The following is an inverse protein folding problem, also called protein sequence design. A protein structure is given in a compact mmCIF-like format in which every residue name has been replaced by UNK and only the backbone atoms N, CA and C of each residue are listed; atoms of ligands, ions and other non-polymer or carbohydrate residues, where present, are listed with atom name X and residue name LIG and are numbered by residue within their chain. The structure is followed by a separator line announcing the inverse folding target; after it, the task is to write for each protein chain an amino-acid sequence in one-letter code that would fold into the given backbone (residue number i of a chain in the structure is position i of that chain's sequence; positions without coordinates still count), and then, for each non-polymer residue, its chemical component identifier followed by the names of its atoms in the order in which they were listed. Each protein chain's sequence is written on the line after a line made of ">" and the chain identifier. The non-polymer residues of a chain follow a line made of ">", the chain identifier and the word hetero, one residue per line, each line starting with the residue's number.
data_IF_881602650979
#
_entry.id   IF_881602650979
#
_cell.length_a   1.000
_cell.length_b   1.000
_cell.length_c   1.000
_cell.angle_alpha   90.00
_cell.angle_beta   90.00
_cell.angle_gamma   90.00
#
_symmetry.space_group_name_H-M   'P 1'
#
loop_
_entity.id
_entity.type
_entity.pdbx_description
1 polymer ?
#
# COMPACT_ATOMS: atom_id res chain seq x y z
N UNK A 1 -27.22 4.25 48.93
CA UNK A 1 -26.03 3.89 47.70
C UNK A 1 -26.26 2.76 48.24
N UNK A 2 -27.17 2.13 46.72
CA UNK A 2 -27.84 0.61 46.54
C UNK A 2 -26.97 -0.01 46.47
N UNK A 3 -26.88 -1.12 47.25
CA UNK A 3 -25.69 -2.36 47.17
C UNK A 3 -26.40 -3.20 46.01
N UNK A 4 -25.12 -3.32 44.94
CA UNK A 4 -25.33 -4.38 43.71
C UNK A 4 -26.37 -5.32 43.72
N UNK A 5 -25.80 -6.41 44.63
CA UNK A 5 -26.69 -7.58 45.48
C UNK A 5 -28.15 -6.86 45.41
N UNK A 6 -28.81 -5.82 45.40
CA UNK A 6 -30.01 -5.90 46.03
C UNK A 6 -31.04 -5.54 45.08
N UNK A 7 -29.78 -5.30 43.55
CA UNK A 7 -30.81 -5.19 42.18
C UNK A 7 -31.87 -6.21 41.68
N UNK A 8 -32.88 -6.10 40.85
CA UNK A 8 -33.60 -7.10 40.61
C UNK A 8 -32.01 -8.38 39.47
N UNK A 9 -32.77 -9.59 39.36
CA UNK A 9 -32.01 -10.39 38.44
C UNK A 9 -31.93 -9.99 37.16
N UNK A 10 -33.22 -9.25 36.38
CA UNK A 10 -33.11 -8.77 35.26
C UNK A 10 -32.27 -7.83 34.85
N UNK A 11 -31.78 -6.84 35.51
CA UNK A 11 -30.69 -5.60 35.68
C UNK A 11 -29.73 -6.16 35.90
N UNK A 12 -29.44 -7.23 36.77
CA UNK A 12 -27.57 -7.67 36.88
C UNK A 12 -27.73 -8.39 35.76
N UNK A 13 -28.28 -9.04 35.19
CA UNK A 13 -27.89 -9.90 34.15
C UNK A 13 -27.36 -9.00 33.13
N UNK A 14 -27.81 -7.84 32.50
CA UNK A 14 -28.07 -6.91 31.37
C UNK A 14 -26.26 -6.60 32.41
N UNK A 15 -26.09 -5.77 33.39
CA UNK A 15 -24.76 -5.70 33.56
C UNK A 15 -24.01 -6.86 33.63
N UNK A 16 -23.77 -7.49 33.96
CA UNK A 16 -23.06 -8.58 34.12
C UNK A 16 -22.45 -9.20 32.19
N UNK A 17 -23.77 -9.29 31.21
CA UNK A 17 -23.56 -9.03 29.99
C UNK A 17 -22.49 -8.20 29.07
N UNK A 18 -22.61 -6.91 30.17
CA UNK A 18 -20.69 -6.13 29.43
C UNK A 18 -19.71 -6.54 30.08
N UNK A 19 -19.76 -7.44 31.08
CA UNK A 19 -18.39 -7.50 31.42
C UNK A 19 -17.14 -8.65 30.84
N UNK A 20 -16.24 -8.89 30.67
CA UNK A 20 -14.95 -9.52 29.81
C UNK A 20 -15.29 -11.38 30.31
N UNK A 21 -15.44 -12.12 28.95
CA UNK A 21 -15.36 -13.40 29.88
C UNK A 21 -14.70 -13.96 31.01
N UNK A 22 -13.10 -13.20 30.94
CA UNK A 22 -12.39 -13.42 31.91
C UNK A 22 -12.72 -12.98 33.56
N UNK A 23 -13.70 -12.20 33.39
CA UNK A 23 -14.45 -11.38 34.56
C UNK A 23 -15.86 -11.72 35.57
N UNK A 24 -16.37 -12.18 34.49
CA UNK A 24 -17.52 -13.44 34.94
C UNK A 24 -16.85 -14.63 35.50
N UNK A 25 -15.91 -15.10 35.40
CA UNK A 25 -15.43 -16.34 36.31
C UNK A 25 -14.67 -16.18 37.50
N UNK A 26 -14.67 -14.83 37.96
CA UNK A 26 -14.60 -13.96 39.11
C UNK A 26 -15.70 -13.62 40.17
N UNK A 27 -17.09 -13.73 39.51
CA UNK A 27 -18.51 -13.08 39.55
C UNK A 27 -18.80 -14.60 40.61
N UNK A 28 -18.48 -15.46 39.88
CA UNK A 28 -18.81 -16.29 40.92
C UNK A 28 -18.55 -17.14 42.54
N UNK A 29 -17.26 -16.21 42.55
CA UNK A 29 -16.60 -15.75 43.99
C UNK A 29 -16.64 -15.04 44.99
N UNK A 30 -17.99 -13.52 43.89
CA UNK A 30 -18.15 -12.74 44.81
C UNK A 30 -19.22 -12.99 46.52
N UNK A 31 -20.46 -13.70 45.72
CA UNK A 31 -21.26 -13.66 46.72
C UNK A 31 -22.16 -14.91 45.94
N UNK A 32 -22.85 -15.62 47.14
CA UNK A 32 -23.66 -16.84 46.68
C UNK A 32 -24.73 -16.58 45.51
N UNK A 33 -25.53 -15.23 45.86
CA UNK A 33 -26.53 -14.53 44.95
C UNK A 33 -26.10 -14.82 43.62
N UNK A 34 -24.95 -13.83 43.39
CA UNK A 34 -24.41 -13.86 41.66
C UNK A 34 -23.73 -15.30 41.23
N UNK A 35 -23.19 -15.85 41.87
CA UNK A 35 -22.43 -17.55 41.98
C UNK A 35 -23.76 -17.84 41.46
N UNK A 36 -25.20 -18.51 41.72
CA UNK A 36 -26.15 -18.69 41.55
C UNK A 36 -26.44 -18.26 40.28
N UNK A 37 -27.32 -16.62 40.22
CA UNK A 37 -27.44 -16.02 38.47
C UNK A 37 -26.37 -16.87 37.64
N UNK A 38 -24.83 -16.62 37.49
CA UNK A 38 -23.58 -17.22 36.63
C UNK A 38 -23.84 -18.40 36.45
N UNK A 39 -24.37 -19.63 37.50
CA UNK A 39 -24.12 -20.79 37.72
C UNK A 39 -25.54 -21.22 36.52
N UNK A 40 -26.78 -20.64 37.00
CA UNK A 40 -27.92 -21.26 36.80
C UNK A 40 -28.50 -20.41 35.06
N UNK A 41 -28.12 -19.56 34.81
CA UNK A 41 -28.26 -18.67 33.87
C UNK A 41 -27.11 -18.58 32.72
N UNK A 42 -27.11 -20.20 31.94
CA UNK A 42 -25.87 -20.88 31.20
C UNK A 42 -26.32 -19.65 29.92
N UNK A 43 -27.30 -19.26 29.55
CA UNK A 43 -27.70 -17.91 28.13
C UNK A 43 -26.57 -16.78 28.46
N UNK A 44 -26.00 -16.62 30.03
CA UNK A 44 -25.33 -15.07 30.27
C UNK A 44 -23.90 -15.47 29.49
N UNK A 45 -23.42 -16.48 29.76
CA UNK A 45 -22.19 -17.21 29.28
C UNK A 45 -22.20 -16.72 27.29
N UNK A 46 -23.37 -17.27 27.16
CA UNK A 46 -23.98 -17.35 25.24
C UNK A 46 -23.65 -16.18 25.16
N UNK A 47 -24.00 -15.06 25.67
CA UNK A 47 -24.22 -13.50 25.73
C UNK A 47 -23.30 -12.47 26.20
N UNK A 48 -22.52 -13.15 26.79
CA UNK A 48 -21.25 -12.33 27.01
C UNK A 48 -20.33 -12.74 25.85
N UNK A 49 -20.05 -14.08 25.61
CA UNK A 49 -19.19 -14.52 24.18
C UNK A 49 -19.86 -13.85 22.97
N UNK A 50 -21.41 -13.76 23.11
CA UNK A 50 -21.74 -13.58 22.28
C UNK A 50 -21.65 -11.70 22.08
N UNK A 51 -21.84 -11.13 22.68
CA UNK A 51 -21.63 -9.83 23.03
C UNK A 51 -19.97 -9.69 22.77
N UNK A 52 -18.83 -9.89 23.28
CA UNK A 52 -17.60 -9.95 22.89
C UNK A 52 -16.97 -10.86 21.47
N UNK A 53 -17.92 -11.58 20.62
CA UNK A 53 -17.78 -12.03 19.43
C UNK A 53 -18.65 -11.41 18.58
N UNK A 54 -20.09 -10.70 19.28
CA UNK A 54 -21.07 -9.57 18.06
C UNK A 54 -20.35 -8.33 18.61
N UNK A 55 -19.40 -8.15 19.29
CA UNK A 55 -17.91 -6.69 19.17
C UNK A 55 -17.30 -7.11 18.17
N UNK A 56 -16.85 -8.38 18.26
CA UNK A 56 -15.79 -8.26 17.20
C UNK A 56 -16.31 -8.99 15.85
N UNK A 57 -17.49 -9.34 15.27
CA UNK A 57 -18.10 -9.82 14.71
C UNK A 57 -19.54 -8.97 14.07
N UNK A 58 -19.40 -7.79 15.24
CA UNK A 58 -20.26 -6.43 14.51
C UNK A 58 -18.63 -5.72 13.70
N UNK A 59 -17.89 -5.81 14.37
CA UNK A 59 -16.47 -5.62 14.07
C UNK A 59 -16.14 -6.53 12.51
N UNK A 60 -16.61 -7.59 12.24
CA UNK A 60 -16.20 -8.73 11.12
C UNK A 60 -17.72 -9.13 10.41
N UNK A 61 -18.86 -8.43 11.23
CA UNK A 61 -20.33 -8.89 10.12
C UNK A 61 -20.85 -7.70 10.03
N UNK A 62 -20.81 -6.57 10.30
CA UNK A 62 -21.78 -5.61 9.26
C UNK A 62 -21.09 -5.64 7.71
N UNK A 63 -20.20 -6.79 7.90
CA UNK A 63 -19.96 -7.21 6.89
C UNK A 63 -21.37 -7.96 6.63
N UNK A 64 -22.20 -8.32 5.61
CA UNK A 64 -23.25 -8.65 5.08
C UNK A 64 -24.53 -8.29 5.24
N UNK A 65 -24.94 -7.43 4.58
CA UNK A 65 -26.03 -6.94 3.61
C UNK A 65 -27.20 -7.92 4.26
N UNK A 66 -28.07 -7.10 4.34
CA UNK A 66 -29.82 -7.31 4.31
C UNK A 66 -30.36 -7.13 5.20
N UNK A 67 -30.97 -5.76 5.20
CA UNK A 67 -32.71 -5.54 4.70
C UNK A 67 -32.84 -3.99 4.05
N UNK A 68 -32.57 -3.75 2.69
CA UNK A 68 -34.15 -3.08 1.82
C UNK A 68 -33.78 -3.63 0.57
N UNK A 69 -34.63 -3.44 -0.43
CA UNK A 69 -34.56 -3.82 -1.96
C UNK A 69 -34.55 -2.35 -2.48
N UNK A 70 -33.37 -2.28 -2.58
CA UNK A 70 -32.97 -1.49 -4.04
C UNK A 70 -31.54 -1.71 -4.57
N UNK A 71 -31.56 -1.91 -5.92
CA UNK A 71 -30.26 -3.05 -6.16
C UNK A 71 -29.09 -2.10 -5.90
N UNK A 72 -28.29 -2.85 -5.02
CA UNK A 72 -26.96 -2.72 -5.20
C UNK A 72 -26.14 -4.14 -4.84
N UNK A 73 -26.18 -4.29 -5.98
CA UNK A 73 -25.00 -6.04 -5.94
C UNK A 73 -23.90 -6.03 -4.50
N UNK A 74 -23.79 -7.45 -3.90
CA UNK A 74 -22.44 -7.57 -3.80
C UNK A 74 -21.84 -7.53 -4.62
N UNK A 75 -20.79 -6.95 -4.91
CA UNK A 75 -19.76 -7.52 -5.95
C UNK A 75 -18.93 -8.03 -5.42
N UNK A 76 -19.42 -9.86 -5.62
CA UNK A 76 -18.38 -10.53 -5.46
C UNK A 76 -17.08 -9.97 -6.06
N UNK A 77 -16.04 -10.82 -5.00
CA UNK A 77 -14.70 -10.21 -5.95
C UNK A 77 -14.28 -11.07 -7.38
N UNK A 78 -13.48 -10.52 -8.06
CA UNK A 78 -13.77 -11.23 -8.94
C UNK A 78 -13.21 -12.65 -9.36
N UNK A 79 -14.05 -13.49 -9.96
CA UNK A 79 -13.84 -15.01 -9.68
C UNK A 79 -12.38 -15.12 -10.32
N UNK A 80 -11.75 -14.19 -11.28
CA UNK A 80 -10.36 -14.31 -11.59
C UNK A 80 -9.48 -13.73 -10.56
N UNK A 81 -9.53 -12.88 -9.94
CA UNK A 81 -8.82 -12.41 -8.39
C UNK A 81 -8.87 -13.98 -7.09
N UNK A 82 -9.94 -14.45 -6.57
CA UNK A 82 -10.02 -15.50 -6.28
C UNK A 82 -9.26 -16.59 -6.94
N UNK A 83 -9.52 -17.07 -8.28
CA UNK A 83 -9.07 -18.22 -8.85
C UNK A 83 -7.16 -17.79 -8.73
N UNK A 84 -6.72 -16.56 -9.10
CA UNK A 84 -5.43 -15.82 -8.98
C UNK A 84 -4.62 -16.18 -7.80
N UNK A 85 -5.20 -15.63 -6.59
CA UNK A 85 -5.04 -15.85 -5.21
C UNK A 85 -4.66 -16.74 -5.04
N UNK A 86 -5.97 -17.97 -4.67
CA UNK A 86 -5.62 -19.25 -4.51
C UNK A 86 -4.66 -20.13 -5.53
N UNK A 87 -4.53 -19.92 -6.47
CA UNK A 87 -3.30 -20.57 -7.60
C UNK A 87 -1.91 -20.23 -6.95
N UNK A 88 -1.57 -18.48 -6.25
CA UNK A 88 -0.56 -18.72 -6.34
C UNK A 88 -0.42 -18.37 -4.41
N UNK A 89 -1.37 -19.44 -3.44
CA UNK A 89 -1.54 -19.54 -2.27
C UNK A 89 0.31 -20.43 -1.99
N UNK A 90 0.08 -21.72 -3.14
CA UNK A 90 1.23 -22.36 -3.33
C UNK A 90 2.46 -21.68 -3.87
N UNK A 91 3.33 -21.66 -2.93
CA UNK A 91 4.95 -20.99 -2.83
C UNK A 91 5.26 -21.34 -4.07
N UNK A 92 5.63 -22.45 -4.31
CA UNK A 92 6.83 -22.82 -5.71
C UNK A 92 6.19 -22.48 -6.55
N UNK A 93 4.44 -22.45 -6.66
CA UNK A 93 3.96 -22.08 -8.06
C UNK A 93 4.13 -19.67 -8.09
N UNK A 94 4.29 -19.85 -7.06
CA UNK A 94 4.53 -18.14 -6.58
C UNK A 94 5.93 -17.87 -7.25
N UNK A 95 6.89 -18.48 -6.98
CA UNK A 95 8.59 -18.47 -7.34
C UNK A 95 8.52 -18.52 -8.55
N UNK A 96 8.15 -19.49 -9.16
CA UNK A 96 7.92 -20.23 -10.56
C UNK A 96 7.25 -18.82 -11.62
N UNK A 97 6.73 -18.13 -11.19
CA UNK A 97 5.87 -17.38 -12.02
C UNK A 97 6.30 -15.67 -11.86
N UNK A 98 6.27 -15.49 -9.93
CA UNK A 98 6.84 -14.16 -9.54
C UNK A 98 8.12 -14.14 -9.26
N UNK A 99 9.02 -15.16 -9.20
CA UNK A 99 10.67 -14.68 -9.34
C UNK A 99 11.78 -14.76 -10.31
N UNK A 100 11.33 -14.46 -11.24
CA UNK A 100 11.97 -14.53 -12.73
C UNK A 100 12.44 -13.02 -13.02
N UNK A 101 12.59 -12.04 -12.46
CA UNK A 101 13.35 -10.84 -12.46
C UNK A 101 14.13 -11.32 -12.14
N UNK A 102 15.92 -10.03 -12.17
CA UNK A 102 17.14 -10.28 -12.28
C UNK A 102 17.35 -10.03 -10.64
N UNK A 103 16.57 -9.56 -10.19
CA UNK A 103 16.06 -9.58 -8.63
C UNK A 103 16.68 -11.04 -7.43
N UNK A 104 15.60 -12.00 -8.41
CA UNK A 104 16.06 -13.15 -7.91
C UNK A 104 17.13 -14.07 -7.81
N UNK A 105 17.45 -13.79 -9.34
CA UNK A 105 18.98 -14.30 -9.66
C UNK A 105 19.89 -14.43 -9.70
N UNK A 106 20.75 -13.40 -9.07
CA UNK A 106 21.43 -12.69 -8.38
C UNK A 106 22.88 -13.87 -9.03
N UNK A 107 23.52 -13.94 -10.26
CA UNK A 107 24.87 -14.32 -10.82
C UNK A 107 24.39 -15.42 -10.48
N UNK A 108 23.59 -16.68 -9.95
CA UNK A 108 23.74 -17.87 -9.78
C UNK A 108 23.41 -19.07 -11.16
N UNK A 109 22.94 -18.07 -11.97
CA UNK A 109 22.19 -18.73 -13.15
C UNK A 109 23.70 -18.56 -13.85
N UNK A 110 24.85 -19.42 -14.81
CA UNK A 110 25.91 -18.92 -15.34
C UNK A 110 26.11 -18.08 -16.46
N UNK A 111 26.74 -17.65 -17.15
CA UNK A 111 26.88 -16.51 -18.43
C UNK A 111 25.77 -16.16 -19.43
N UNK A 112 25.50 -17.71 -20.02
CA UNK A 112 24.44 -18.30 -20.74
C UNK A 112 22.50 -17.95 -20.68
N UNK A 113 22.61 -17.48 -19.15
CA UNK A 113 21.21 -16.84 -19.33
C UNK A 113 21.27 -15.18 -18.67
N UNK A 114 21.74 -14.17 -18.90
CA UNK A 114 21.39 -13.01 -19.00
C UNK A 114 20.03 -12.70 -19.85
N UNK A 115 18.82 -12.82 -18.69
CA UNK A 115 17.45 -12.32 -19.86
C UNK A 115 18.38 -10.84 -19.46
N UNK A 116 17.92 -9.81 -20.82
CA UNK A 116 18.04 -8.79 -21.16
C UNK A 116 16.74 -8.30 -19.90
N UNK A 117 16.95 -6.98 -19.62
CA UNK A 117 15.79 -6.79 -18.82
C UNK A 117 14.80 -6.39 -19.85
N UNK A 118 14.75 -6.53 -20.82
CA UNK A 118 13.86 -6.43 -22.29
C UNK A 118 13.37 -7.96 -22.52
N UNK A 119 13.56 -8.93 -21.78
CA UNK A 119 13.20 -10.26 -22.34
C UNK A 119 11.71 -10.59 -21.67
N UNK A 120 10.88 -10.05 -22.60
CA UNK A 120 9.33 -10.38 -21.92
C UNK A 120 8.58 -11.42 -21.35
N UNK A 121 9.22 -12.27 -20.94
CA UNK A 121 9.17 -13.48 -19.99
C UNK A 121 9.16 -12.60 -18.40
N UNK A 122 10.39 -12.24 -18.55
CA UNK A 122 11.17 -11.56 -17.09
C UNK A 122 10.18 -10.34 -16.51
N UNK A 123 9.90 -9.46 -17.65
CA UNK A 123 8.76 -8.42 -17.46
C UNK A 123 7.76 -8.94 -17.26
N UNK A 124 7.38 -9.92 -18.10
CA UNK A 124 5.46 -10.19 -17.44
C UNK A 124 5.59 -10.91 -16.15
N UNK A 125 6.39 -11.31 -15.40
CA UNK A 125 6.74 -12.19 -14.41
C UNK A 125 6.90 -11.32 -13.01
N UNK A 126 7.72 -9.72 -13.64
CA UNK A 126 8.04 -8.80 -12.73
C UNK A 126 6.36 -7.83 -12.46
N UNK A 127 5.48 -7.79 -13.64
CA UNK A 127 4.50 -6.97 -13.91
C UNK A 127 3.62 -7.95 -13.07
N UNK A 128 3.39 -9.25 -13.00
CA UNK A 128 2.62 -10.14 -12.64
C UNK A 128 2.89 -10.00 -10.80
N UNK A 129 4.29 -9.93 -10.32
CA UNK A 129 4.50 -9.91 -8.47
C UNK A 129 3.69 -8.37 -8.71
N UNK A 130 4.21 -6.83 -8.95
CA UNK A 130 3.76 -6.28 -8.94
C UNK A 130 2.31 -5.62 -8.74
N UNK A 131 1.22 -6.61 -9.61
CA UNK A 131 -0.28 -6.98 -9.65
C UNK A 131 -0.37 -7.40 -8.32
N UNK A 132 0.30 -8.63 -8.03
CA UNK A 132 -0.15 -9.49 -6.85
C UNK A 132 0.52 -8.65 -5.27
N UNK A 133 1.01 -8.21 -4.87
CA UNK A 133 1.09 -7.07 -4.22
C UNK A 133 0.15 -7.64 -2.56
N UNK A 134 1.14 -8.58 -2.03
CA UNK A 134 0.97 -8.87 -0.94
C UNK A 134 2.29 -9.01 0.01
N UNK A 135 2.83 -8.05 1.06
CA UNK A 135 3.90 -8.47 2.10
C UNK A 135 3.38 -9.36 2.94
N UNK A 136 3.37 -10.75 2.53
CA UNK A 136 3.70 -12.14 3.37
C UNK A 136 4.02 -11.46 4.90
N UNK A 137 2.69 -11.71 6.08
CA UNK A 137 3.04 -11.59 7.18
C UNK A 137 3.96 -12.83 7.26
N UNK A 138 4.50 -13.86 6.41
CA UNK A 138 6.00 -14.65 7.08
C UNK A 138 6.22 -14.29 5.33
N UNK A 139 7.52 -13.29 5.18
CA UNK A 139 7.80 -12.85 3.49
C UNK A 139 8.23 -14.39 3.17
N UNK A 140 7.55 -14.27 2.07
CA UNK A 140 8.03 -15.24 0.86
C UNK A 140 9.86 -14.63 0.41
N UNK A 141 10.02 -13.69 0.89
CA UNK A 141 11.53 -13.30 1.36
C UNK A 141 11.54 -13.88 2.58
N UNK A 142 12.50 -14.92 2.47
CA UNK A 142 12.69 -15.66 4.09
C UNK A 142 13.25 -15.32 5.29
N UNK A 143 12.66 -15.30 6.00
CA UNK A 143 13.04 -14.76 7.59
C UNK A 143 14.51 -13.75 7.64
N UNK A 144 14.18 -12.56 7.98
CA UNK A 144 15.17 -11.56 8.27
C UNK A 144 16.94 -11.82 8.70
N UNK A 145 16.84 -13.21 9.61
CA UNK A 145 18.09 -13.66 9.77
C UNK A 145 18.66 -13.76 8.22
N UNK A 146 18.56 -14.04 6.97
CA UNK A 146 18.95 -14.57 6.11
C UNK A 146 18.96 -13.94 4.40
N UNK A 147 18.57 -13.09 4.71
CA UNK A 147 17.56 -11.85 3.83
C UNK A 147 19.46 -11.46 2.93
N UNK A 148 19.85 -11.62 2.25
CA UNK A 148 21.04 -11.20 0.93
C UNK A 148 20.98 -11.62 -0.08
N UNK A 149 19.98 -11.27 -1.13
CA UNK A 149 19.77 -11.10 -2.17
C UNK A 149 18.85 -10.32 -2.69
N UNK A 150 17.39 -10.50 -2.62
CA UNK A 150 16.40 -9.71 -3.60
C UNK A 150 16.50 -8.20 -3.34
N UNK A 151 16.37 -7.81 -1.74
CA UNK A 151 16.12 -6.62 -1.54
C UNK A 151 17.68 -5.51 -1.95
N UNK A 152 18.67 -6.10 -1.38
CA UNK A 152 19.79 -5.78 -1.65
C UNK A 152 20.46 -5.09 -3.33
N UNK A 153 19.78 -6.81 -4.18
CA UNK A 153 19.72 -5.95 -5.41
C UNK A 153 18.25 -4.90 -6.15
N UNK A 154 17.27 -5.19 -5.21
CA UNK A 154 16.39 -3.60 -5.44
C UNK A 154 16.82 -2.34 -5.39
N UNK A 155 17.89 -2.31 -4.13
CA UNK A 155 18.02 -1.12 -3.59
C UNK A 155 19.41 -1.04 -4.58
N UNK A 156 20.32 -1.81 -4.75
CA UNK A 156 21.12 -1.31 -5.95
C UNK A 156 20.21 -0.93 -7.42
N UNK A 157 19.59 -1.55 -7.58
CA UNK A 157 18.65 -1.05 -8.66
C UNK A 157 17.52 0.33 -9.01
N UNK A 158 17.38 0.49 -7.93
CA UNK A 158 16.59 1.70 -7.55
C UNK A 158 17.26 3.05 -7.32
N UNK A 159 18.52 2.62 -6.23
CA UNK A 159 19.64 4.11 -6.24
C UNK A 159 20.60 3.86 -7.31
N UNK A 160 20.81 3.40 -8.34
CA UNK A 160 21.38 3.31 -9.16
C UNK A 160 21.74 4.50 -10.35
N UNK A 161 22.00 5.70 -10.29
CA UNK A 161 21.73 6.91 -10.98
C UNK A 161 21.82 6.67 -12.62
N UNK A 162 22.68 5.57 -12.54
CA UNK A 162 22.72 5.70 -14.27
C UNK A 162 21.53 5.07 -14.99
N UNK A 163 20.50 4.48 -14.39
CA UNK A 163 19.31 4.27 -14.82
C UNK A 163 18.15 5.57 -14.70
N UNK A 164 18.78 6.47 -14.49
CA UNK A 164 18.29 7.82 -14.72
C UNK A 164 18.27 8.77 -15.61
N UNK A 165 17.63 8.63 -16.93
CA UNK A 165 18.55 9.39 -18.34
C UNK A 165 16.83 10.02 -18.98
N UNK A 166 17.53 10.48 -20.23
CA UNK A 166 16.32 11.68 -20.43
C UNK A 166 15.52 10.55 -21.26
N UNK A 167 16.25 8.94 -21.78
CA UNK A 167 15.54 7.84 -22.39
C UNK A 167 14.20 6.93 -21.50
N UNK A 168 15.18 7.34 -20.81
CA UNK A 168 14.36 6.59 -19.15
C UNK A 168 13.03 7.49 -18.77
N UNK A 169 12.85 8.41 -19.32
CA UNK A 169 12.64 9.66 -18.44
C UNK A 169 12.47 9.96 -17.17
N UNK A 170 13.64 8.99 -16.73
CA UNK A 170 13.59 9.31 -15.35
C UNK A 170 12.83 8.71 -14.29
N UNK A 171 12.09 7.82 -15.05
CA UNK A 171 10.61 7.18 -14.09
C UNK A 171 11.42 5.48 -14.42
N UNK A 172 10.59 4.41 -13.87
CA UNK A 172 10.47 3.22 -13.97
C UNK A 172 10.40 2.36 -15.69
N UNK A 173 10.80 3.52 -16.57
CA UNK A 173 10.78 3.44 -18.30
C UNK A 173 11.76 2.67 -18.51
N UNK A 174 11.27 1.87 -19.63
CA UNK A 174 13.06 1.52 -20.71
C UNK A 174 13.79 2.45 -21.17
N UNK A 175 14.65 2.49 -21.01
CA UNK A 175 16.04 3.65 -21.29
C UNK A 175 15.97 3.62 -23.03
N UNK A 176 15.22 3.42 -23.82
CA UNK A 176 14.83 3.26 -25.02
C UNK A 176 14.42 4.39 -25.61
N UNK A 177 13.82 5.43 -24.81
CA UNK A 177 12.87 6.66 -25.32
C UNK A 177 11.76 5.70 -25.47
N UNK A 178 10.91 4.72 -25.17
CA UNK A 178 9.81 4.54 -26.08
C UNK A 178 8.43 4.77 -25.19
N UNK A 179 9.33 5.11 -24.04
CA UNK A 179 8.37 5.52 -22.66
C UNK A 179 7.97 3.95 -22.09
N UNK A 180 7.73 3.05 -22.58
CA UNK A 180 7.27 1.54 -22.04
C UNK A 180 7.68 1.51 -20.80
N UNK A 181 7.03 1.27 -19.94
CA UNK A 181 7.51 0.22 -18.68
C UNK A 181 7.92 -0.90 -18.35
N UNK A 182 9.29 -0.02 -17.57
CA UNK A 182 10.29 -1.40 -17.10
C UNK A 182 9.64 -2.01 -15.73
N UNK A 183 8.89 -3.24 -15.91
CA UNK A 183 8.45 -3.69 -14.48
C UNK A 183 9.39 -4.53 -13.75
N UNK A 184 10.88 -4.75 -14.27
CA UNK A 184 11.59 -5.13 -13.15
C UNK A 184 12.20 -3.80 -12.59
N UNK A 185 12.24 -2.52 -12.67
CA UNK A 185 12.69 -1.16 -12.27
C UNK A 185 11.08 -1.03 -11.12
N UNK A 186 10.27 -1.26 -11.65
CA UNK A 186 8.65 -1.42 -10.61
C UNK A 186 8.84 -2.02 -9.45
N UNK A 187 9.18 -3.50 -9.75
CA UNK A 187 8.91 -4.15 -8.84
C UNK A 187 10.05 -4.53 -7.85
N UNK A 188 11.41 -3.59 -8.08
CA UNK A 188 12.25 -3.29 -7.35
C UNK A 188 11.71 -2.36 -6.24
N UNK A 189 10.92 -1.44 -6.87
CA UNK A 189 10.52 -0.33 -6.14
C UNK A 189 9.73 -0.59 -4.91
N UNK A 190 8.76 -1.86 -5.79
CA UNK A 190 7.89 -2.15 -4.70
C UNK A 190 8.30 -3.03 -3.68
N UNK A 191 9.44 -4.11 -4.42
CA UNK A 191 10.12 -4.59 -3.10
C UNK A 191 10.84 -3.44 -1.96
N UNK A 192 11.43 -2.72 -2.24
CA UNK A 192 11.83 -1.50 -1.34
C UNK A 192 11.39 -1.39 -0.73
N UNK A 193 9.80 -0.83 -0.96
CA UNK A 193 9.05 -0.14 -0.41
C UNK A 193 8.45 -1.03 0.39
N UNK A 194 8.30 -2.33 0.60
CA UNK A 194 7.57 -3.47 1.24
C UNK A 194 8.19 -3.83 2.07
N UNK A 195 9.67 -3.63 1.89
CA UNK A 195 10.96 -4.19 2.90
C UNK A 195 10.70 -3.01 4.41
N UNK A 196 10.56 -1.63 3.91
CA UNK A 196 10.98 -0.68 5.05
C UNK A 196 9.68 -0.56 5.41
N UNK A 197 8.02 -0.47 4.68
CA UNK A 197 7.08 -0.64 5.28
C UNK A 197 6.86 -1.52 6.40
N UNK A 198 7.08 -3.38 6.45
CA UNK A 198 7.03 -3.53 7.06
C UNK A 198 7.69 -3.58 8.23
N UNK A 199 8.49 -2.92 8.31
CA UNK A 199 9.27 -2.74 10.05
C UNK A 199 8.37 -1.92 10.99
N UNK A 200 7.09 -1.09 10.05
CA UNK A 200 5.95 0.19 10.70
C UNK A 200 4.77 -0.97 10.18
N UNK A 201 4.78 -1.50 12.06
CA UNK A 201 3.24 -2.26 12.01
C UNK A 201 1.93 -0.65 11.31
N UNK A 202 2.67 0.66 12.09
CA UNK A 202 1.56 1.26 11.35
C UNK A 202 1.12 1.56 10.08
N UNK A 203 2.22 1.62 9.39
CA UNK A 203 2.25 1.97 7.67
C UNK A 203 2.19 0.38 6.85
N UNK A 204 2.14 -0.48 7.52
CA UNK A 204 1.25 -1.82 6.77
C UNK A 204 0.27 -1.64 6.45
N UNK A 205 -1.12 -0.97 7.77
CA UNK A 205 -2.45 -0.92 7.74
C UNK A 205 -2.90 0.12 6.34
N UNK A 206 -1.98 0.92 5.92
CA UNK A 206 -2.52 1.64 4.59
C UNK A 206 -2.37 1.62 3.23
N UNK A 207 -1.48 0.22 3.42
CA UNK A 207 -0.99 0.07 1.47
C UNK A 207 -2.26 -1.06 1.10
N UNK A 208 -2.18 -0.44 -0.11
CA UNK A 208 -3.00 -1.22 -1.07
C UNK A 208 -2.75 -2.64 -1.02
N UNK A 209 -1.48 -3.26 -1.61
CA UNK A 209 -1.26 -4.10 -1.57
C UNK A 209 -1.05 -4.81 -0.18
N UNK A 210 -1.96 -5.08 0.52
CA UNK A 210 -2.12 -6.24 1.60
C UNK A 210 -2.35 -7.69 1.41
N UNK A 211 -3.22 -7.59 0.17
CA UNK A 211 -3.88 -8.83 -0.25
C UNK A 211 -3.73 -9.13 -1.76
N UNK A 212 -3.52 -10.31 -2.12
CA UNK A 212 -3.58 -10.54 -3.67
C UNK A 212 -4.34 -10.11 -4.47
N UNK A 213 -3.46 -9.29 -5.54
CA UNK A 213 -3.91 -8.48 -6.68
C UNK A 213 -5.21 -7.56 -5.87
N UNK A 214 -5.52 -7.42 -4.61
CA UNK A 214 -5.97 -6.03 -4.48
C UNK A 214 -6.30 -5.12 -5.22
N UNK A 215 -7.24 -3.98 -5.81
CA UNK A 215 -7.47 -3.13 -6.46
C UNK A 215 -6.23 -3.27 -7.66
N UNK A 216 -5.57 -4.30 -7.98
CA UNK A 216 -5.04 -4.55 -9.06
C UNK A 216 -5.37 -4.47 -10.40
N UNK A 217 -6.81 -4.00 -11.16
CA UNK A 217 -7.23 -3.95 -11.77
C UNK A 217 -8.11 -2.97 -12.24
N UNK A 218 -8.60 -2.02 -13.27
CA UNK A 218 -9.48 -1.17 -13.88
C UNK A 218 -10.05 -0.99 -13.07
N UNK A 219 -10.95 0.40 -12.45
CA UNK A 219 -11.95 0.44 -12.20
C UNK A 219 -12.50 0.03 -10.37
N UNK A 220 -11.23 -0.45 -10.17
CA UNK A 220 -11.06 -1.05 -8.60
C UNK A 220 -11.62 -0.24 -7.39
N UNK A 221 -11.20 0.77 -7.32
CA UNK A 221 -11.22 1.97 -6.62
C UNK A 221 -12.79 2.16 -6.08
N UNK A 222 -13.22 2.19 -4.92
CA UNK A 222 -14.19 2.68 -4.30
C UNK A 222 -13.93 3.49 -2.84
N UNK A 223 -14.37 4.54 -2.95
CA UNK A 223 -14.24 5.40 -1.73
C UNK A 223 -14.64 4.79 -0.64
N UNK A 224 -13.90 5.16 0.45
CA UNK A 224 -15.18 4.47 1.61
C UNK A 224 -15.60 6.05 1.90
N UNK A 225 -15.20 7.13 1.73
CA UNK A 225 -15.97 8.16 2.20
C UNK A 225 -16.77 9.27 0.36
N UNK A 226 -17.41 8.82 -0.36
CA UNK A 226 -17.74 8.93 -1.59
C UNK A 226 -18.19 10.87 -1.05
N UNK A 227 -17.50 11.68 -2.22
CA UNK A 227 -17.78 13.26 -1.63
C UNK A 227 -20.04 13.34 -1.99
N UNK A 228 -20.25 14.38 -1.35
CA UNK A 228 -21.88 14.53 -1.52
C UNK A 228 -21.59 15.37 -2.68
N UNK A 229 -21.11 16.26 -3.16
CA UNK A 229 -21.10 16.51 -4.31
C UNK A 229 -19.75 17.09 -5.12
N UNK A 230 -19.69 16.38 -6.40
CA UNK A 230 -18.54 16.21 -7.18
C UNK A 230 -17.86 17.55 -7.36
N UNK A 231 -16.50 17.93 -7.77
CA UNK A 231 -15.82 19.12 -8.07
C UNK A 231 -16.50 19.19 -9.79
N UNK A 232 -16.60 20.54 -10.15
CA UNK A 232 -16.88 20.66 -11.70
C UNK A 232 -16.07 19.77 -12.76
N UNK A 233 -15.17 19.13 -12.64
CA UNK A 233 -14.42 18.67 -13.24
C UNK A 233 -13.84 16.99 -13.20
N UNK A 234 -14.73 16.76 -11.95
CA UNK A 234 -14.42 15.45 -11.59
C UNK A 234 -15.84 14.43 -12.27
N UNK A 235 -16.83 14.96 -12.86
CA UNK A 235 -17.46 13.76 -13.94
C UNK A 235 -16.67 13.59 -15.19
N UNK A 236 -15.91 14.47 -15.62
CA UNK A 236 -15.18 14.53 -17.10
C UNK A 236 -13.82 13.36 -16.85
N UNK A 237 -12.95 13.52 -15.54
CA UNK A 237 -11.79 12.93 -15.18
C UNK A 237 -11.69 11.60 -15.38
N UNK A 238 -11.05 10.93 -16.36
CA UNK A 238 -11.36 9.30 -16.63
C UNK A 238 -10.85 8.93 -15.62
N UNK A 239 -9.52 9.73 -14.57
CA UNK A 239 -8.66 9.03 -13.81
C UNK A 239 -9.27 8.67 -12.37
N UNK A 240 -10.33 9.65 -12.13
CA UNK A 240 -10.47 9.53 -10.57
C UNK A 240 -9.46 10.22 -9.62
N UNK A 241 -8.73 11.21 -10.61
CA UNK A 241 -7.74 12.20 -9.19
C UNK A 241 -7.69 13.27 -8.37
N UNK A 242 -9.20 13.19 -8.32
CA UNK A 242 -9.58 14.22 -7.06
C UNK A 242 -10.01 13.40 -6.05
N UNK A 243 -9.33 13.95 -4.89
CA UNK A 243 -9.47 13.57 -3.83
C UNK A 243 -8.64 13.42 -2.52
N UNK A 244 -8.46 13.01 -1.48
CA UNK A 244 -6.70 12.38 -0.42
C UNK A 244 -6.08 10.89 -0.91
N UNK A 245 -5.02 11.48 -1.48
CA UNK A 245 -3.96 10.31 -1.27
C UNK A 245 -3.26 9.98 -0.41
N UNK A 246 -2.44 9.13 -0.10
CA UNK A 246 -1.29 8.70 0.69
C UNK A 246 0.02 8.96 -0.02
N UNK A 247 0.90 9.19 0.14
CA UNK A 247 2.14 9.13 -0.33
C UNK A 247 3.49 8.73 0.43
N UNK A 248 3.87 7.98 -0.10
CA UNK A 248 4.72 7.58 0.99
C UNK A 248 6.76 7.50 -0.43
N UNK A 249 7.78 7.92 0.69
CA UNK A 249 8.52 7.97 -0.22
C UNK A 249 9.87 7.35 0.63
N UNK A 250 10.98 6.33 -0.27
CA UNK A 250 12.23 5.83 0.48
C UNK A 250 12.92 6.52 -0.13
N UNK A 251 14.08 6.90 0.94
CA UNK A 251 15.26 7.83 0.16
C UNK A 251 16.56 6.92 1.23
N UNK A 252 17.46 6.95 0.47
CA UNK A 252 18.84 6.82 0.67
C UNK A 252 19.55 7.96 1.39
N UNK A 253 20.21 8.13 2.87
CA UNK A 253 21.47 9.22 2.49
C UNK A 253 22.42 9.09 1.35
N UNK A 254 22.18 10.80 1.28
CA UNK A 254 22.98 11.23 0.35
C UNK A 254 24.72 10.58 0.21
N UNK A 255 25.42 10.26 1.48
CA UNK A 255 26.86 9.78 1.68
C UNK A 255 26.57 8.49 1.01
N UNK A 256 25.76 7.49 1.66
CA UNK A 256 25.86 6.19 0.94
C UNK A 256 25.43 6.53 -0.65
N UNK A 257 24.70 7.44 -0.91
CA UNK A 257 23.92 7.62 -2.45
C UNK A 257 25.08 7.67 -3.11
N UNK A 258 26.31 8.87 -2.94
CA UNK A 258 27.02 8.98 -3.73
C UNK A 258 28.55 7.99 -3.31
N UNK A 259 28.49 6.76 -2.53
CA UNK A 259 29.73 5.85 -2.68
C UNK A 259 29.09 5.12 -3.05
N UNK A 260 27.93 4.87 -3.21
CA UNK A 260 27.54 3.46 -4.15
C UNK A 260 27.42 3.52 -5.70
N UNK A 261 27.41 5.43 -6.13
CA UNK A 261 27.44 5.77 -7.55
C UNK A 261 28.83 5.94 -8.02
N UNK A 262 29.72 6.24 -7.14
CA UNK A 262 31.24 6.34 -7.34
C UNK A 262 31.89 5.53 -7.49
N UNK A 263 31.47 4.18 -7.08
CA UNK A 263 31.95 2.81 -7.33
C UNK A 263 31.48 2.68 -8.48
N UNK A 264 33.15 1.99 -9.27
CA UNK A 264 33.08 1.42 -10.70
C UNK A 264 32.49 0.24 -11.10
N UNK A 265 31.81 -0.90 -10.26
CA UNK A 265 31.20 -1.85 -9.88
C UNK A 265 30.37 -2.13 -8.60
N UNK A 266 29.18 -1.10 -8.79
CA UNK A 266 27.98 -1.24 -7.61
C UNK A 266 27.54 -2.81 -7.31
N UNK A 267 27.43 -3.17 -8.40
CA UNK A 267 26.71 -4.39 -8.55
C UNK A 267 27.57 -5.24 -7.65
N UNK A 268 29.16 -5.69 -7.67
CA UNK A 268 30.02 -6.22 -6.75
C UNK A 268 30.28 -6.22 -5.55
N UNK A 269 29.69 -5.53 -5.18
CA UNK A 269 29.79 -4.96 -3.32
C UNK A 269 28.90 -5.95 -2.74
N UNK A 270 28.71 -7.31 -3.16
CA UNK A 270 27.45 -7.89 -1.87
C UNK A 270 27.65 -7.62 -0.54
N UNK A 271 28.70 -8.30 -0.47
CA UNK A 271 29.77 -8.18 1.37
C UNK A 271 28.89 -6.69 1.95
N UNK A 272 28.93 -5.64 1.08
CA UNK A 272 28.66 -4.24 1.56
C UNK A 272 27.34 -3.51 1.16
N UNK A 273 26.70 -3.76 0.23
CA UNK A 273 24.96 -4.02 -0.26
C UNK A 273 24.44 -3.25 1.50
N UNK A 274 24.59 -4.49 2.29
CA UNK A 274 23.84 -4.60 3.25
C UNK A 274 23.73 -3.77 4.49
N UNK A 275 25.01 -3.16 4.84
CA UNK A 275 25.49 -2.08 4.79
C UNK A 275 25.16 -0.83 4.61
N UNK A 276 25.87 -0.60 3.43
CA UNK A 276 25.03 0.38 2.35
C UNK A 276 23.47 1.09 2.37
N UNK A 277 22.68 0.43 2.37
CA UNK A 277 21.09 0.21 2.66
C UNK A 277 20.65 0.35 3.62
N UNK A 278 21.40 0.36 4.82
CA UNK A 278 20.26 0.44 6.27
C UNK A 278 20.11 1.42 6.38
N UNK A 279 21.06 2.45 6.40
CA UNK A 279 20.13 3.84 6.48
C UNK A 279 19.57 4.54 5.75
N UNK A 280 18.42 3.59 4.91
CA UNK A 280 17.08 4.34 4.11
C UNK A 280 15.90 4.54 5.23
N UNK A 281 15.85 6.43 5.25
CA UNK A 281 14.24 6.83 5.55
C UNK A 281 12.94 6.41 4.85
N UNK A 282 12.16 6.68 5.30
CA UNK A 282 10.95 6.79 4.56
C UNK A 282 9.94 7.40 5.43
N UNK A 283 8.91 8.60 4.28
CA UNK A 283 8.38 9.82 4.79
C UNK A 283 6.84 9.26 3.90
N UNK A 284 5.81 9.53 4.99
CA UNK A 284 4.39 9.99 4.81
C UNK A 284 3.96 11.20 4.58
N UNK A 285 3.37 11.38 3.40
CA UNK A 285 2.79 12.86 3.21
C UNK A 285 1.03 11.86 2.77
N UNK A 286 0.02 12.78 3.45
CA UNK A 286 -1.32 13.21 3.02
C UNK A 286 -1.55 14.16 2.01
N UNK A 287 -1.83 13.97 0.53
CA UNK A 287 -2.28 14.96 0.23
C UNK A 287 -3.77 14.95 -0.25
N UNK A 288 -4.49 16.58 -0.89
CA UNK A 288 -5.63 16.53 -1.40
C UNK A 288 -5.26 16.84 -2.72
N UNK A 289 -5.56 16.30 -3.79
CA UNK A 289 -5.28 16.12 -5.31
C UNK A 289 -6.82 16.85 -5.96
N UNK A 290 -6.32 17.61 -6.52
CA UNK A 290 -7.87 18.06 -7.34
C UNK A 290 -7.64 18.35 -8.94
N UNK A 291 -8.59 18.25 -9.73
CA UNK A 291 -8.57 18.47 -11.64
C UNK A 291 -8.55 19.94 -10.98
N UNK A 292 -7.67 20.23 -11.92
CA UNK A 292 -7.58 21.72 -12.79
C UNK A 292 -7.55 22.19 -13.86
N UNK A 293 -7.75 21.04 -14.64
CA UNK A 293 -7.66 21.43 -16.57
C UNK A 293 -7.55 19.89 -17.06
N UNK A 294 -8.58 19.79 -17.74
CA UNK A 294 -8.43 18.18 -18.83
C UNK A 294 -8.04 18.86 -19.94
N UNK A 295 -7.08 18.02 -20.57
CA UNK A 295 -6.88 18.37 -22.07
C UNK A 295 -6.96 17.14 -22.92
N UNK A 296 -7.48 17.50 -24.03
CA UNK A 296 -7.59 15.97 -25.22
C UNK A 296 -6.15 15.85 -25.52
N UNK A 297 -6.42 14.25 -25.99
CA UNK A 297 -5.31 14.13 -26.54
C UNK A 297 -4.65 14.60 -27.64
N UNK A 298 -3.19 15.00 -27.60
CA UNK A 298 -2.35 15.70 -29.11
C UNK A 298 -2.32 14.67 -30.21
N UNK A 299 -1.96 15.46 -30.96
CA UNK A 299 -2.25 15.01 -32.50
C UNK A 299 -1.01 13.64 -32.64
N UNK A 300 -0.52 13.21 -31.75
CA UNK A 300 0.71 12.33 -31.70
C UNK A 300 0.04 11.33 -30.61
N UNK A 301 -1.07 11.92 -30.09
CA UNK A 301 -1.44 10.50 -28.62
C UNK A 301 -2.19 9.46 -29.50
N UNK A 302 -2.38 8.15 -29.22
CA UNK A 302 -3.19 7.65 -29.31
C UNK A 302 -4.98 8.15 -29.17
N UNK A 303 -6.00 7.58 -30.26
CA UNK A 303 -7.46 8.43 -30.13
C UNK A 303 -8.03 7.19 -29.22
N UNK A 304 -7.65 6.12 -29.21
CA UNK A 304 -7.92 4.88 -28.05
C UNK A 304 -7.56 5.01 -26.79
N UNK A 305 -6.11 5.60 -26.43
CA UNK A 305 -6.00 6.31 -24.92
C UNK A 305 -5.95 7.62 -24.87
N UNK A 306 -6.00 8.18 -23.89
CA UNK A 306 -5.79 8.88 -23.31
C UNK A 306 -4.36 9.37 -23.03
N UNK A 307 -3.78 10.67 -23.61
CA UNK A 307 -2.36 11.08 -23.47
C UNK A 307 -1.48 10.17 -22.19
N UNK A 308 -2.17 10.75 -21.12
CA UNK A 308 -1.54 9.72 -19.83
C UNK A 308 -1.33 8.29 -19.86
N UNK A 309 -1.87 7.67 -20.92
CA UNK A 309 -1.91 5.93 -21.01
C UNK A 309 -1.12 5.12 -21.70
N UNK A 310 -0.68 4.22 -21.34
CA UNK A 310 0.44 3.45 -22.56
C UNK A 310 -0.29 2.30 -23.36
N UNK A 311 0.10 1.92 -24.14
CA UNK A 311 -0.71 0.64 -25.06
C UNK A 311 -1.14 -0.19 -24.31
N UNK A 312 -0.62 -0.83 -23.36
CA UNK A 312 -0.86 -1.76 -22.89
C UNK A 312 -2.40 -1.76 -21.40
N UNK A 313 -2.49 0.04 -21.32
CA UNK A 313 -3.15 0.20 -20.71
C UNK A 313 -3.21 1.06 -19.03
N UNK A 314 -2.04 0.97 -18.77
CA UNK A 314 -1.50 1.69 -17.71
C UNK A 314 -1.55 3.07 -17.65
N UNK A 315 -1.50 3.53 -16.56
CA UNK A 315 -1.15 5.14 -16.33
C UNK A 315 -0.45 5.51 -15.54
N UNK A 316 -0.06 6.71 -17.06
CA UNK A 316 1.50 7.54 -16.31
C UNK A 316 0.94 8.25 -15.58
N UNK A 317 2.10 8.77 -14.41
CA UNK A 317 1.61 9.64 -13.93
C UNK A 317 2.90 10.89 -13.79
N UNK A 318 3.19 12.29 -13.74
CA UNK A 318 4.26 13.02 -13.60
C UNK A 318 3.99 13.60 -12.40
N UNK A 319 4.50 14.06 -11.33
CA UNK A 319 3.85 15.31 -10.39
C UNK A 319 5.24 15.66 -10.22
N UNK A 320 4.95 17.06 -9.71
CA UNK A 320 6.00 18.31 -9.13
C UNK A 320 5.77 18.58 -8.48
N UNK A 321 6.57 19.14 -7.17
CA UNK A 321 6.58 19.36 -5.54
C UNK A 321 7.16 20.71 -5.48
N UNK A 322 6.67 21.72 -5.53
CA UNK A 322 7.10 22.92 -5.14
C UNK A 322 7.16 23.47 -3.97
N UNK A 323 8.40 23.97 -3.35
CA UNK A 323 8.75 24.71 -2.08
C UNK A 323 8.25 26.23 -2.01
N UNK A 324 7.81 27.15 -2.12
CA UNK A 324 8.02 28.12 -2.02
C UNK A 324 8.56 28.89 -3.28
N UNK A 325 7.08 28.19 -4.84
CA UNK A 325 6.92 28.59 -5.93
C UNK A 325 8.48 27.95 -6.46
N UNK A 326 9.15 27.47 -5.49
CA UNK A 326 10.52 26.80 -6.66
C UNK A 326 10.09 25.50 -6.55
N UNK A 327 10.43 24.63 -7.85
CA UNK A 327 10.16 23.54 -8.28
C UNK A 327 11.50 22.68 -7.52
N UNK A 328 11.26 21.86 -6.51
CA UNK A 328 12.23 20.64 -5.86
C UNK A 328 12.49 19.60 -6.32
N UNK A 329 10.97 18.73 -6.07
CA UNK A 329 10.91 17.33 -6.37
C UNK A 329 9.98 17.10 -7.94
N UNK A 330 11.03 16.10 -8.92
CA UNK A 330 9.60 15.52 -9.37
C UNK A 330 9.15 13.87 -9.23
N UNK A 331 8.37 13.46 -9.96
CA UNK A 331 8.34 12.07 -9.89
C UNK A 331 7.87 11.49 -11.11
N UNK A 332 8.30 10.27 -11.20
CA UNK A 332 7.91 9.81 -12.26
C UNK A 332 7.12 8.45 -12.31
N UNK A 333 5.97 7.99 -12.74
CA UNK A 333 5.63 6.77 -12.14
C UNK A 333 4.47 6.36 -13.13
N UNK A 334 3.89 5.10 -12.35
CA UNK A 334 2.67 4.42 -13.10
C UNK A 334 2.20 4.07 -11.96
N UNK A 335 0.52 3.60 -12.66
CA UNK A 335 -0.59 3.15 -11.93
C UNK A 335 -0.88 1.66 -11.78
N UNK A 336 -0.22 0.55 -10.71
CA UNK A 336 -0.66 -0.75 -10.70
C UNK A 336 -2.07 -0.80 -10.58
N UNK A 337 -2.67 -1.90 -11.98
CA UNK A 337 -3.83 -1.89 -12.01
C UNK A 337 -4.97 -1.17 -12.93
N UNK A 338 -4.12 -0.10 -13.54
CA UNK A 338 -4.68 0.60 -14.63
C UNK A 338 -6.03 1.84 -14.23
N UNK A 339 -6.54 2.38 -15.10
CA UNK A 339 -7.53 3.87 -14.78
C UNK A 339 -8.57 2.98 -13.96
N UNK A 340 -8.62 4.49 -13.00
CA UNK A 340 -9.45 4.08 -11.38
C UNK A 340 -8.97 2.84 -10.54
N UNK A 341 -7.68 2.50 -10.66
CA UNK A 341 -7.29 1.43 -9.91
C UNK A 341 -7.12 1.90 -8.26
N UNK A 342 -7.99 0.80 -7.60
CA UNK A 342 -7.63 0.97 -6.07
C UNK A 342 -6.25 0.76 -5.36
N UNK A 343 -5.26 0.16 -6.35
CA UNK A 343 -3.66 -0.19 -6.65
C UNK A 343 -2.82 1.00 -6.68
N UNK A 344 -1.71 0.94 -6.11
CA UNK A 344 -0.97 1.91 -5.85
C UNK A 344 -0.34 2.96 -7.24
N UNK A 345 -0.53 4.39 -7.52
CA UNK A 345 0.65 4.68 -8.21
C UNK A 345 2.51 4.55 -7.78
N UNK A 346 2.89 3.69 -8.49
CA UNK A 346 4.13 3.48 -8.50
C UNK A 346 5.52 4.27 -8.93
N UNK A 347 6.54 4.84 -8.39
CA UNK A 347 7.52 5.29 -9.02
C UNK A 347 8.90 5.53 -8.62
N UNK A 348 9.44 6.84 -9.02
CA UNK A 348 10.44 7.23 -8.45
C UNK A 348 10.75 9.01 -8.31
N UNK A 349 11.04 9.33 -7.29
CA UNK A 349 11.19 10.67 -7.32
C UNK A 349 12.81 11.36 -7.37
N UNK A 350 12.98 12.17 -7.95
CA UNK A 350 14.36 12.97 -8.19
C UNK A 350 14.09 14.34 -8.12
N UNK A 351 15.41 14.74 -8.32
CA UNK A 351 15.51 16.40 -8.06
C UNK A 351 15.23 16.76 -8.75
N UNK A 352 14.09 18.30 -9.31
CA UNK A 352 13.22 19.02 -10.31
C UNK A 352 14.46 19.52 -11.39
N UNK A 353 15.52 19.68 -11.27
CA UNK A 353 16.73 20.74 -11.85
C UNK A 353 17.50 18.85 -13.32
N UNK A 354 17.03 17.52 -12.87
CA UNK A 354 17.79 16.45 -13.46
C UNK A 354 19.35 16.44 -13.60
N UNK A 355 19.61 16.72 -12.00
CA UNK A 355 20.32 16.41 -11.74
C UNK A 355 21.27 15.25 -12.04
N UNK A 356 22.16 14.44 -12.54
CA UNK A 356 22.68 13.04 -12.93
C UNK A 356 23.10 13.04 -11.57
N UNK A 357 23.03 13.72 -10.66
CA UNK A 357 24.17 12.94 -9.56
C UNK A 357 23.20 13.80 -7.93
N UNK A 358 21.70 13.94 -8.61
CA UNK A 358 20.74 14.41 -7.80
C UNK A 358 20.00 12.95 -6.82
N UNK A 359 19.66 13.18 -6.10
CA UNK A 359 19.08 12.35 -5.12
C UNK A 359 18.14 11.64 -5.75
N UNK A 360 17.97 10.08 -5.73
CA UNK A 360 16.67 9.78 -6.14
C UNK A 360 16.28 8.33 -4.97
N UNK A 361 15.38 7.91 -5.44
CA UNK A 361 14.37 6.89 -4.20
C UNK A 361 12.67 6.55 -5.43
N UNK A 362 12.61 5.84 -5.05
CA UNK A 362 11.01 5.10 -5.16
C UNK A 362 10.16 6.02 -4.19
N UNK A 363 9.27 6.03 -4.38
CA UNK A 363 7.76 5.84 -4.19
C UNK A 363 6.72 5.23 -4.29
N UNK A 364 5.73 5.61 -3.71
CA UNK A 364 4.13 5.23 -4.06
C UNK A 364 3.31 5.91 -3.62
N UNK A 365 1.96 6.52 -4.33
CA UNK A 365 0.88 6.99 -3.55
C UNK A 365 -0.16 6.13 -4.16
N UNK A 366 -1.32 6.47 -3.56
CA UNK A 366 -2.56 5.54 -3.39
C UNK A 366 -3.61 6.48 -2.75
N UNK A 367 -4.68 6.58 -3.23
CA UNK A 367 -6.01 6.90 -2.79
C UNK A 367 -6.88 6.42 -1.91
N UNK A 368 -7.09 7.10 -0.55
CA UNK A 368 -7.87 7.14 0.53
C UNK A 368 -9.09 7.10 0.16
N UNK A 369 -9.79 8.26 -0.25
CA UNK A 369 -11.13 8.60 -0.20
C UNK A 369 -11.27 9.67 -1.58
N UNK A 370 -12.46 10.02 -1.10
CA UNK A 370 -12.72 11.09 -2.34
C UNK A 370 -12.86 12.61 -1.70
N UNK A 371 -13.32 12.47 -0.51
CA UNK A 371 -13.53 13.37 0.80
C UNK A 371 -12.17 14.12 1.15
N UNK A 372 -11.97 15.27 1.50
CA UNK A 372 -11.00 15.97 2.07
C UNK A 372 -11.02 14.96 3.59
N UNK A 373 -9.33 15.34 3.72
CA UNK A 373 -9.68 14.86 5.09
C UNK A 373 -9.86 15.64 6.54
N UNK A 374 -10.01 17.09 5.75
CA UNK A 374 -10.59 18.03 6.94
C UNK A 374 -12.06 18.14 7.21
N UNK A 375 -12.59 17.53 6.13
CA UNK A 375 -14.17 16.98 6.56
C UNK A 375 -14.80 16.01 6.86
N UNK A 376 -13.44 15.29 7.23
CA UNK A 376 -14.35 13.99 8.12
C UNK A 376 -13.70 14.51 9.69
N UNK A 377 -14.81 14.32 10.35
CA UNK A 377 -14.78 13.93 11.87
C UNK A 377 -13.22 13.27 12.46
N UNK A 378 -12.34 13.59 13.54
CA UNK A 378 -11.03 12.82 13.07
C UNK A 378 -11.41 11.32 14.29
N UNK A 379 -12.59 11.25 14.54
CA UNK A 379 -13.04 9.62 15.23
C UNK A 379 -13.16 8.95 14.49
N UNK A 380 -13.52 8.76 12.65
CA UNK A 380 -14.27 7.87 11.95
C UNK A 380 -13.11 7.20 11.43
N UNK A 381 -12.24 8.19 10.94
CA UNK A 381 -11.16 7.84 9.33
C UNK A 381 -9.48 7.82 10.22
N UNK A 382 -8.75 6.81 9.92
CA UNK A 382 -7.28 6.86 9.94
C UNK A 382 -7.35 5.67 11.45
N UNK A 383 -6.75 4.70 10.62
CA UNK A 383 -6.10 3.85 11.71
C UNK A 383 -4.62 4.60 11.82
N UNK A 384 -4.02 4.26 13.20
CA UNK A 384 -3.01 5.38 14.02
C UNK A 384 -1.73 6.05 13.61
N UNK A 385 -1.30 5.86 12.63
CA UNK A 385 -0.47 6.37 11.42
C UNK A 385 -0.46 7.97 11.46
N UNK A 386 -1.95 8.25 10.84
CA UNK A 386 -2.06 9.48 10.92
C UNK A 386 -2.02 10.02 12.30
N UNK A 387 -2.64 9.68 13.08
CA UNK A 387 -2.45 10.13 14.90
C UNK A 387 -0.90 10.25 15.23
N UNK A 388 -0.27 9.42 14.68
CA UNK A 388 1.14 9.76 14.97
C UNK A 388 1.87 10.83 14.16
N UNK A 389 1.46 11.15 12.53
CA UNK A 389 1.87 12.00 11.93
C UNK A 389 1.38 13.13 11.94
N UNK A 390 0.60 13.14 12.46
CA UNK A 390 -0.29 14.68 12.55
C UNK A 390 0.19 15.30 14.09
N UNK A 391 0.57 14.07 15.11
CA UNK A 391 0.58 14.55 16.07
C UNK A 391 2.58 15.14 16.39
N UNK A 392 3.19 14.34 15.06
CA UNK A 392 4.41 14.90 15.01
C UNK A 392 4.61 15.47 13.80
N UNK A 393 4.14 15.97 13.08
CA UNK A 393 4.29 17.38 12.03
C UNK A 393 3.89 18.82 12.65
N UNK A 394 2.42 18.19 14.01
CA UNK A 394 1.60 19.56 13.92
C UNK A 394 1.97 19.95 15.69
N UNK A 395 2.84 19.65 16.41
CA UNK A 395 2.65 20.37 17.81
C UNK A 395 3.02 21.37 17.46
N UNK A 396 1.89 22.37 18.02
CA UNK A 396 2.54 23.66 18.51
C UNK A 396 3.94 23.90 18.95
N UNK A 397 4.61 24.46 18.79
CA UNK A 397 5.76 24.66 19.68
C UNK A 397 5.25 25.65 20.79
N UNK A 398 4.49 25.36 21.68
CA UNK A 398 4.24 25.59 23.03
C UNK A 398 4.92 25.22 24.33
N UNK A 399 5.97 26.47 24.51
CA UNK A 399 6.37 25.67 25.90
C UNK A 399 7.89 26.23 25.52
#
# INVERSE_FOLDING_TARGET
>A
MLALQELPTAVLLEIFGWLPATDLGVLLRVCRRFCGIVSTHGSLYRDVYLTFLTAKDLQQGIQQKAKSPLAKSPRTSSHNIEFLASLFEDEKKLRKYMCRSSLYHGTSIGARSRGSSNDPLTQLSAKLHCHYGKPVESPIIPAMASLGEPYDFACAQVYNLRHYTMESFWGPFKDDGSGDVDWEKVEASVVVMAVKTSRDKASLWTMPWRQPFAGAYPQSYVSPHPRKQPEPLDPTDPYGVSGTWMRLICFLNWGDLQMFNSTRRPETLRSNLKSLFYCQGASHMVMDLRVTAIEDPGPDDSPTFPSSTFPEGEVRWTTVSNFNNNPRWKTECVQIGGVRAAGPVVGNWFSADYDARGPVGPLAFWKLSDQEVWDVQSRDVFPQVLANVFDRAFRPMTG
#
